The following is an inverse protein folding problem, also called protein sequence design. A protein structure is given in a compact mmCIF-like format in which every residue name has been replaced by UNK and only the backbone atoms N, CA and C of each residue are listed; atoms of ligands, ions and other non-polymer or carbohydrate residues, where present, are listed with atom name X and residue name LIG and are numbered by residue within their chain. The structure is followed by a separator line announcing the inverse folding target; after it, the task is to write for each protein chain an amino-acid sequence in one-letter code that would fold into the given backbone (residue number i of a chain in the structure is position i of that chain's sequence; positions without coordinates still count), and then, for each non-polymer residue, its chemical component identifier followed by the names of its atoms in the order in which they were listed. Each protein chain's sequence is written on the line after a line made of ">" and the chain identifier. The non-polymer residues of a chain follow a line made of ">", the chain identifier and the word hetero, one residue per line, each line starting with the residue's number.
data_IF_631799137327
#
_entry.id   IF_631799137327
#
_cell.length_a   1.000
_cell.length_b   1.000
_cell.length_c   1.000
_cell.angle_alpha   90.00
_cell.angle_beta   90.00
_cell.angle_gamma   90.00
#
_symmetry.space_group_name_H-M   'P 1'
#
loop_
_entity.id
_entity.type
_entity.pdbx_description
1 polymer ?
#
# COMPACT_ATOMS: atom_id res chain seq x y z
N UNK A 1 -37.17 -18.06 -33.32
CA UNK A 1 -36.04 -17.56 -33.29
C UNK A 1 -35.51 -17.98 -31.86
N UNK A 2 -34.36 -19.14 -30.94
CA UNK A 2 -34.40 -18.97 -29.96
C UNK A 2 -33.10 -18.69 -29.55
N UNK A 3 -33.23 -17.70 -28.65
CA UNK A 3 -32.01 -16.98 -28.03
C UNK A 3 -30.59 -18.03 -27.32
N UNK A 4 -30.09 -17.92 -27.63
CA UNK A 4 -28.47 -18.43 -27.23
C UNK A 4 -28.48 -17.68 -25.63
N UNK A 5 -28.71 -18.30 -24.43
CA UNK A 5 -27.88 -17.81 -23.16
C UNK A 5 -26.61 -18.52 -23.51
N UNK A 6 -25.42 -17.73 -23.56
CA UNK A 6 -23.57 -18.00 -23.15
C UNK A 6 -23.95 -17.74 -22.04
N UNK A 7 -24.28 -19.04 -21.09
CA UNK A 7 -23.52 -18.61 -19.74
C UNK A 7 -22.09 -19.02 -19.91
N UNK A 8 -20.85 -17.38 -19.45
CA UNK A 8 -19.84 -17.68 -19.51
C UNK A 8 -19.16 -18.39 -18.37
N UNK A 9 -18.81 -19.51 -18.57
CA UNK A 9 -18.11 -20.23 -17.83
C UNK A 9 -16.93 -19.83 -16.94
N UNK A 10 -16.58 -19.50 -15.73
CA UNK A 10 -15.50 -19.33 -15.05
C UNK A 10 -14.34 -20.51 -15.04
N UNK A 11 -13.07 -20.06 -15.76
CA UNK A 11 -11.97 -20.67 -16.49
C UNK A 11 -11.43 -21.53 -14.79
N UNK A 12 -11.30 -23.06 -15.39
CA UNK A 12 -11.35 -23.85 -14.16
C UNK A 12 -10.09 -23.66 -13.02
N UNK A 13 -9.22 -22.92 -13.90
CA UNK A 13 -7.86 -22.46 -13.48
C UNK A 13 -7.32 -21.21 -12.69
N UNK A 14 -8.17 -20.58 -12.27
CA UNK A 14 -8.34 -19.51 -11.35
C UNK A 14 -8.76 -20.23 -10.14
N UNK A 15 -9.49 -21.25 -9.75
CA UNK A 15 -9.89 -21.56 -8.25
C UNK A 15 -8.29 -22.38 -8.10
N UNK A 16 -7.76 -22.84 -8.98
CA UNK A 16 -6.58 -24.16 -8.45
C UNK A 16 -5.50 -22.97 -7.73
N UNK A 17 -4.99 -21.87 -7.86
CA UNK A 17 -4.40 -21.01 -7.19
C UNK A 17 -4.75 -20.67 -5.77
N UNK A 18 -5.88 -21.37 -5.13
CA UNK A 18 -6.28 -21.14 -4.28
C UNK A 18 -5.98 -22.45 -3.36
N UNK A 19 -5.99 -23.54 -3.97
CA UNK A 19 -5.91 -25.04 -3.29
C UNK A 19 -4.49 -25.35 -3.21
N UNK A 20 -3.31 -24.51 -3.22
CA UNK A 20 -1.44 -25.32 -2.95
C UNK A 20 -1.10 -24.07 -1.95
N UNK A 21 -2.52 -23.62 -1.06
CA UNK A 21 -1.27 -22.65 -0.02
C UNK A 21 -0.43 -23.47 1.01
N UNK A 22 0.75 -23.47 1.15
CA UNK A 22 1.19 -24.20 2.06
C UNK A 22 0.46 -23.87 3.50
N UNK A 23 0.71 -25.10 4.96
CA UNK A 23 -0.12 -25.02 6.00
C UNK A 23 -0.19 -23.60 6.00
N UNK A 24 -1.66 -23.17 6.21
CA UNK A 24 -2.29 -21.70 6.50
C UNK A 24 -1.39 -20.73 6.31
N UNK A 25 -1.47 -19.83 5.16
CA UNK A 25 -0.85 -18.44 5.31
C UNK A 25 -1.08 -17.62 6.61
N UNK A 26 -0.58 -17.33 7.48
CA UNK A 26 -0.72 -17.13 8.71
C UNK A 26 -1.59 -15.38 8.09
N UNK A 27 -1.53 -14.53 7.03
CA UNK A 27 -1.95 -13.64 6.37
C UNK A 27 -2.37 -13.94 5.10
N UNK A 28 -3.45 -13.53 4.93
CA UNK A 28 -3.89 -13.05 3.56
C UNK A 28 -4.06 -11.80 3.58
N UNK A 29 -3.77 -11.05 2.23
CA UNK A 29 -3.10 -9.55 2.29
C UNK A 29 -4.20 -9.12 0.78
N UNK A 30 -4.98 -8.32 1.00
CA UNK A 30 -5.51 -7.71 -0.18
C UNK A 30 -4.94 -6.07 -0.34
N UNK A 31 -4.46 -6.07 -1.90
CA UNK A 31 -4.08 -4.59 -2.25
C UNK A 31 -4.95 -3.56 -3.20
N UNK A 32 -5.65 -2.79 -2.98
CA UNK A 32 -5.75 -1.55 -3.82
C UNK A 32 -5.14 -0.92 -4.27
N UNK A 33 -4.62 -0.82 -5.69
CA UNK A 33 -3.43 0.24 -6.28
C UNK A 33 -4.36 1.45 -6.49
N UNK A 34 -4.35 2.13 -6.04
CA UNK A 34 -5.04 3.34 -6.96
C UNK A 34 -3.93 4.36 -7.77
N UNK A 35 -3.94 5.37 -8.52
CA UNK A 35 -3.50 6.35 -9.32
C UNK A 35 -3.49 7.38 -8.09
N UNK A 36 -4.17 7.75 -7.38
CA UNK A 36 -4.67 8.80 -6.04
C UNK A 36 -4.38 8.29 -4.64
N UNK A 37 -4.58 6.78 -4.27
CA UNK A 37 -4.76 6.18 -3.13
C UNK A 37 -4.36 4.79 -3.83
N UNK A 38 -3.24 4.36 -2.71
CA UNK A 38 -3.30 2.63 -2.21
C UNK A 38 -3.86 2.84 -1.22
N UNK A 39 -4.75 1.59 -0.43
CA UNK A 39 -5.17 0.96 0.22
C UNK A 39 -4.68 -0.46 0.75
N UNK A 40 -4.35 -1.00 2.08
CA UNK A 40 -3.86 -2.49 2.23
C UNK A 40 -5.23 -3.13 3.20
N UNK A 41 -6.00 -4.40 3.40
CA UNK A 41 -6.56 -4.81 4.09
C UNK A 41 -5.66 -6.57 4.53
N UNK A 42 -6.28 -6.96 5.30
CA UNK A 42 -5.74 -8.47 5.75
C UNK A 42 -6.55 -8.64 6.58
N UNK A 43 -5.86 -10.42 6.05
CA UNK A 43 -6.93 -11.39 7.33
C UNK A 43 -5.46 -11.89 7.99
N UNK A 44 -6.10 -11.73 9.78
CA UNK A 44 -4.84 -13.26 10.12
C UNK A 44 -5.98 -14.37 10.34
N UNK A 45 -5.59 -15.63 9.36
CA UNK A 45 -6.08 -16.92 9.47
C UNK A 45 -5.56 -17.45 10.85
N UNK A 46 -4.75 -17.28 12.11
CA UNK A 46 -4.63 -17.55 13.05
C UNK A 46 -5.34 -17.38 14.55
N UNK A 47 -6.39 -15.95 13.80
CA UNK A 47 -7.23 -15.26 14.95
C UNK A 47 -8.32 -16.40 15.02
N UNK A 48 -8.88 -16.88 14.82
CA UNK A 48 -9.84 -18.05 15.37
C UNK A 48 -11.18 -17.10 14.15
N UNK A 49 -11.12 -16.20 13.57
CA UNK A 49 -12.53 -15.85 12.81
C UNK A 49 -12.27 -16.39 11.28
N UNK A 50 -14.04 -16.71 11.36
CA UNK A 50 -13.55 -17.66 9.94
C UNK A 50 -14.08 -16.44 9.37
N UNK A 51 -13.21 -16.58 7.90
CA UNK A 51 -12.54 -15.43 6.52
C UNK A 51 -14.14 -14.82 6.13
N UNK A 52 -15.56 -15.44 6.34
CA UNK A 52 -17.19 -15.16 5.88
C UNK A 52 -17.25 -13.75 6.66
N UNK A 53 -16.90 -14.26 7.33
CA UNK A 53 -17.28 -12.70 8.72
C UNK A 53 -16.73 -11.57 8.22
N UNK A 54 -17.64 -10.51 7.98
CA UNK A 54 -17.03 -9.02 7.69
C UNK A 54 -15.53 -8.34 8.45
N UNK A 55 -16.47 -9.20 10.01
CA UNK A 55 -15.34 -8.25 10.80
C UNK A 55 -13.93 -9.11 10.86
N UNK A 56 -13.16 -10.00 9.69
CA UNK A 56 -12.20 -10.65 9.63
C UNK A 56 -11.58 -10.13 8.72
N UNK A 57 -12.17 -9.04 8.19
CA UNK A 57 -11.10 -8.30 7.34
C UNK A 57 -10.50 -6.84 7.83
N UNK A 58 -9.16 -6.77 8.31
CA UNK A 58 -9.26 -4.89 8.77
C UNK A 58 -8.44 -4.60 7.57
N UNK A 59 -8.59 -3.34 7.61
CA UNK A 59 -7.76 -2.13 6.95
C UNK A 59 -6.16 -1.93 8.09
N UNK A 60 -5.51 -2.28 7.02
CA UNK A 60 -4.18 -1.91 7.52
C UNK A 60 -4.30 -0.56 7.68
N UNK A 61 -3.51 -0.26 8.69
CA UNK A 61 -3.37 1.18 9.27
C UNK A 61 -1.35 1.68 8.66
N UNK A 62 -1.24 2.10 7.40
CA UNK A 62 -0.18 2.21 7.04
C UNK A 62 0.71 3.72 7.39
N UNK A 63 1.87 2.87 7.94
CA UNK A 63 2.79 3.78 9.24
C UNK A 63 3.28 5.01 7.81
N UNK A 64 3.34 6.35 7.64
CA UNK A 64 3.89 7.27 6.53
C UNK A 64 4.34 8.24 7.44
N UNK A 65 5.37 8.80 6.76
CA UNK A 65 5.18 10.16 7.43
C UNK A 65 4.30 11.13 6.61
N UNK A 66 4.05 12.15 7.42
CA UNK A 66 2.79 13.31 7.42
C UNK A 66 3.26 14.68 7.34
N UNK A 67 4.51 14.30 7.97
CA UNK A 67 5.36 15.99 8.13
C UNK A 67 6.93 15.55 8.15
N UNK A 68 7.84 16.03 8.17
CA UNK A 68 9.18 15.81 8.67
C UNK A 68 9.71 14.99 9.86
N UNK A 69 9.65 13.75 9.30
CA UNK A 69 10.49 13.18 10.56
C UNK A 69 9.36 12.81 11.76
N UNK A 70 8.07 12.93 11.15
CA UNK A 70 6.88 12.72 12.01
C UNK A 70 5.83 11.29 10.75
N UNK A 71 6.14 9.90 11.79
CA UNK A 71 5.73 9.22 11.28
C UNK A 71 4.23 9.37 11.91
N UNK A 72 3.40 8.59 11.01
CA UNK A 72 1.29 8.60 11.28
C UNK A 72 1.13 7.44 10.86
N UNK A 73 -0.04 6.76 11.22
CA UNK A 73 -0.47 5.85 10.75
C UNK A 73 -1.45 5.99 9.68
N UNK A 74 -2.23 5.73 8.81
CA UNK A 74 -3.66 6.55 8.20
C UNK A 74 -4.16 5.02 7.41
N UNK A 75 -5.47 5.18 7.25
CA UNK A 75 -5.62 4.15 6.28
C UNK A 75 -5.47 3.93 4.93
N UNK A 76 -5.33 5.06 4.12
CA UNK A 76 -4.73 4.91 2.85
C UNK A 76 -2.96 5.45 2.82
N UNK A 77 -2.32 4.99 1.83
CA UNK A 77 -1.04 5.76 1.73
C UNK A 77 -1.54 6.75 0.25
N UNK A 78 -1.26 7.91 0.23
CA UNK A 78 -1.72 8.61 -1.22
C UNK A 78 -0.34 8.13 -2.24
N UNK A 79 -0.97 8.37 -3.23
CA UNK A 79 0.26 7.85 -4.53
C UNK A 79 1.01 8.67 -4.83
N UNK A 80 1.68 9.52 -4.30
CA UNK A 80 2.39 10.69 -4.92
C UNK A 80 3.58 10.18 -4.12
N UNK A 81 4.75 10.72 -4.75
CA UNK A 81 6.12 10.76 -4.32
C UNK A 81 6.85 12.21 -4.34
N UNK A 82 7.65 12.64 -3.59
CA UNK A 82 8.42 13.89 -3.06
C UNK A 82 9.72 13.47 -3.35
N UNK A 83 10.74 13.94 -4.18
CA UNK A 83 12.24 14.24 -4.29
C UNK A 83 12.63 14.90 -3.39
N UNK A 84 13.15 14.67 -2.25
CA UNK A 84 13.95 15.82 -1.44
C UNK A 84 15.10 16.75 -2.07
N UNK A 85 14.95 17.91 -1.26
CA UNK A 85 16.71 18.21 -1.35
C UNK A 85 17.39 17.69 -1.12
N UNK A 86 18.95 18.29 -1.01
CA UNK A 86 19.87 17.57 -0.45
C UNK A 86 19.77 17.94 1.03
N UNK A 87 19.25 19.15 1.33
CA UNK A 87 19.64 20.16 2.63
C UNK A 87 18.26 18.95 3.51
N UNK A 88 16.89 18.52 3.38
CA UNK A 88 16.11 18.16 3.54
C UNK A 88 16.44 16.72 3.98
N UNK A 89 17.23 15.88 3.02
CA UNK A 89 17.49 14.50 3.25
C UNK A 89 19.24 14.13 4.74
N UNK A 90 20.07 15.59 3.91
CA UNK A 90 20.57 15.74 5.58
C UNK A 90 20.22 16.02 6.67
N UNK A 91 19.21 17.30 7.03
CA UNK A 91 18.52 17.15 8.16
C UNK A 91 17.23 15.83 8.39
N UNK A 92 17.45 15.08 7.73
CA UNK A 92 16.88 13.49 8.29
C UNK A 92 15.22 13.83 7.57
N UNK A 93 14.47 14.56 7.13
CA UNK A 93 13.52 15.00 6.99
C UNK A 93 12.05 13.90 6.44
N UNK A 94 13.08 13.06 5.32
CA UNK A 94 12.39 11.92 5.24
C UNK A 94 12.97 10.30 5.29
N UNK A 95 13.45 10.67 6.61
CA UNK A 95 13.98 9.33 7.28
C UNK A 95 12.95 9.23 8.20
N UNK A 96 13.25 7.60 7.71
CA UNK A 96 11.75 6.76 8.43
C UNK A 96 12.78 5.44 9.63
N UNK A 97 11.89 5.33 11.00
CA UNK A 97 12.15 4.92 12.16
C UNK A 97 13.00 3.11 12.01
N UNK A 98 12.39 2.42 10.55
CA UNK A 98 13.05 1.03 9.93
C UNK A 98 14.01 1.85 9.02
N UNK A 99 14.28 2.96 8.61
CA UNK A 99 15.39 2.85 7.21
C UNK A 99 17.04 1.88 7.91
N UNK A 100 16.95 1.22 6.76
CA UNK A 100 18.55 0.27 7.39
C UNK A 100 19.60 1.25 6.54
N UNK A 101 20.65 0.57 6.97
CA UNK A 101 21.79 1.32 5.95
C UNK A 101 21.84 0.58 4.49
N UNK A 102 21.37 0.02 4.21
CA UNK A 102 20.65 -0.73 2.93
C UNK A 102 19.71 -0.21 2.06
N UNK A 103 18.36 0.14 2.72
CA UNK A 103 17.51 0.97 2.31
C UNK A 103 17.91 2.99 2.14
N UNK A 104 18.62 2.66 2.72
CA UNK A 104 18.79 4.74 2.50
C UNK A 104 19.83 4.87 1.61
N UNK A 105 20.27 4.09 0.67
CA UNK A 105 20.81 4.81 -0.61
C UNK A 105 19.64 5.55 -1.63
N UNK A 106 18.49 5.06 -2.19
CA UNK A 106 17.02 4.89 -2.45
C UNK A 106 16.22 5.87 -2.11
N UNK A 107 16.06 5.29 -0.45
CA UNK A 107 15.08 5.78 0.12
C UNK A 107 15.32 6.83 0.67
N UNK A 108 16.42 7.73 1.08
CA UNK A 108 16.46 8.67 2.00
C UNK A 108 16.45 9.99 0.46
N UNK A 109 16.48 9.68 -0.40
CA UNK A 109 15.89 11.05 -1.50
C UNK A 109 14.37 10.95 -1.28
N UNK A 110 13.78 10.31 -1.59
CA UNK A 110 12.33 10.72 -1.78
C UNK A 110 11.70 9.87 -0.64
N UNK A 111 10.08 10.63 -0.74
CA UNK A 111 9.11 9.74 0.02
C UNK A 111 7.98 9.66 -0.56
N UNK A 112 7.03 8.81 0.13
CA UNK A 112 5.82 8.97 -0.58
C UNK A 112 4.67 8.83 0.30
N UNK A 113 3.25 9.08 -0.10
CA UNK A 113 2.28 9.29 0.95
C UNK A 113 1.85 10.70 1.36
N UNK A 114 0.79 10.87 2.67
CA UNK A 114 1.04 12.01 3.25
C UNK A 114 1.89 13.70 3.16
N UNK A 115 2.98 13.23 3.44
CA UNK A 115 3.97 14.61 3.40
C UNK A 115 4.70 14.04 1.76
N UNK A 116 4.60 13.39 1.47
CA UNK A 116 4.75 13.23 0.06
C UNK A 116 3.60 14.47 -0.88
N UNK A 117 2.55 13.97 -0.62
CA UNK A 117 1.25 14.82 -1.39
C UNK A 117 1.17 16.32 -0.52
N UNK A 118 1.46 16.38 0.81
CA UNK A 118 1.16 17.77 0.86
C UNK A 118 2.36 18.97 1.20
N UNK A 119 3.12 18.15 1.54
CA UNK A 119 4.91 19.00 1.12
C UNK A 119 5.57 19.09 -0.44
N UNK A 120 4.78 18.06 -0.90
CA UNK A 120 5.17 18.06 -2.44
C UNK A 120 4.20 19.43 -2.81
N UNK A 121 3.35 19.77 -2.83
CA UNK A 121 2.30 20.61 -3.54
C UNK A 121 2.81 22.25 -3.05
N UNK A 122 3.85 22.31 -2.56
CA UNK A 122 4.66 23.49 -2.38
C UNK A 122 5.99 23.36 -3.09
N UNK A 123 6.25 22.31 -3.50
CA UNK A 123 7.60 22.59 -4.48
C UNK A 123 7.17 21.38 -5.45
N UNK A 124 6.16 22.31 -6.84
CA UNK A 124 5.65 21.24 -7.63
C UNK A 124 6.81 20.66 -8.63
N UNK A 125 7.72 21.19 -8.80
CA UNK A 125 9.18 20.84 -9.13
C UNK A 125 9.78 19.00 -9.40
N UNK A 126 9.57 18.94 -7.54
CA UNK A 126 9.60 17.56 -6.86
C UNK A 126 8.80 16.66 -6.58
N UNK A 127 7.38 16.89 -7.02
CA UNK A 127 6.60 16.02 -6.65
C UNK A 127 5.95 15.27 -8.13
N UNK A 128 5.72 14.08 -8.16
CA UNK A 128 5.51 13.32 -9.10
C UNK A 128 4.55 12.87 -8.46
N UNK A 129 3.10 12.71 -9.37
CA UNK A 129 1.71 12.22 -9.21
C UNK A 129 0.81 12.03 -10.43
N UNK A 130 -0.04 11.05 -10.27
CA UNK A 130 -0.53 10.68 -11.60
C UNK A 130 -1.83 11.80 -12.08
N UNK A 131 -1.81 12.52 -13.05
CA UNK A 131 -2.92 13.28 -13.61
C UNK A 131 -4.08 12.28 -13.47
#
# INVERSE_FOLDING_TARGET
>A
MSGETTTGGRHPADDSLIDEIPAVARYVVGIDLGTTNSALCYVDTASGAEISEPEAIRVFPVPQLVAPGQVESRETLPSFRYQATTQEVEAGATRLPWDTSASRQHAAESTVGVMARDHGRTMPGRLVESA
#
